data_IF_723692396641
#
_entry.id   IF_723692396641
#
_cell.length_a   1.000
_cell.length_b   1.000
_cell.length_c   1.000
_cell.angle_alpha   90.00
_cell.angle_beta   90.00
_cell.angle_gamma   90.00
#
_symmetry.space_group_name_H-M   'P 1'
#
loop_
_entity.id
_entity.type
_entity.pdbx_description
1 polymer ?
#
# COMPACT_ATOMS: atom_id res chain seq x y z
N UNK A 1 9.57 -6.55 -2.09
CA UNK A 1 8.86 -5.61 -3.03
C UNK A 1 9.76 -4.68 -4.02
N UNK A 2 10.93 -4.04 -3.39
CA UNK A 2 11.93 -3.73 -4.16
C UNK A 2 12.46 -4.62 -5.50
N UNK A 3 12.61 -5.51 -4.95
CA UNK A 3 13.22 -6.93 -5.84
C UNK A 3 12.41 -7.38 -6.90
N UNK A 4 11.32 -7.35 -6.24
CA UNK A 4 10.31 -7.71 -7.33
C UNK A 4 9.73 -6.56 -8.42
N UNK A 5 9.73 -5.58 -8.16
CA UNK A 5 9.50 -4.00 -9.11
C UNK A 5 10.63 -4.22 -10.34
N UNK A 6 12.18 -4.53 -9.21
CA UNK A 6 13.48 -4.63 -10.06
C UNK A 6 13.12 -5.40 -11.16
N UNK A 7 12.74 -6.68 -10.98
CA UNK A 7 12.74 -7.89 -11.66
C UNK A 7 12.07 -7.36 -13.51
N UNK A 8 10.69 -7.00 -12.92
CA UNK A 8 9.79 -6.70 -13.79
C UNK A 8 10.46 -5.25 -14.61
N UNK A 9 10.59 -4.36 -14.05
CA UNK A 9 11.37 -3.19 -14.70
C UNK A 9 12.72 -2.47 -14.15
N UNK A 10 13.90 -3.26 -14.96
CA UNK A 10 14.87 -2.50 -14.19
C UNK A 10 15.17 -0.79 -14.37
N UNK A 11 15.87 -0.88 -13.65
CA UNK A 11 16.07 0.73 -13.33
C UNK A 11 17.13 1.32 -12.51
N UNK A 12 17.46 2.54 -12.95
CA UNK A 12 19.04 2.85 -12.32
C UNK A 12 18.31 3.84 -10.77
N UNK A 13 17.64 3.55 -10.14
CA UNK A 13 16.97 4.64 -8.88
C UNK A 13 18.01 3.18 -8.02
N UNK A 14 18.43 4.01 -6.63
CA UNK A 14 18.38 3.83 -5.59
C UNK A 14 17.88 2.52 -5.23
N UNK A 15 18.50 2.01 -4.20
CA UNK A 15 17.87 0.90 -3.34
C UNK A 15 16.83 1.86 -2.14
N UNK A 16 17.76 3.15 -1.81
CA UNK A 16 17.18 3.82 -0.85
C UNK A 16 15.93 4.62 -1.55
N UNK A 17 16.03 5.57 -2.30
CA UNK A 17 15.34 5.73 -2.97
C UNK A 17 13.64 5.04 -3.04
N UNK A 18 13.91 3.94 -3.41
CA UNK A 18 12.38 3.05 -3.63
C UNK A 18 12.14 2.47 -2.46
N UNK A 19 13.23 3.00 -1.32
CA UNK A 19 12.66 2.35 0.23
C UNK A 19 11.58 3.40 0.40
N UNK A 20 12.43 4.95 -0.04
CA UNK A 20 11.31 5.97 0.66
C UNK A 20 10.13 6.19 0.27
N UNK A 21 10.40 5.50 -1.47
CA UNK A 21 8.54 5.71 -2.14
C UNK A 21 7.76 4.53 -1.14
N UNK A 22 8.08 3.38 -1.13
CA UNK A 22 7.47 2.64 -0.19
C UNK A 22 7.05 3.29 1.04
N UNK A 23 7.85 3.72 2.13
CA UNK A 23 7.72 4.84 2.99
C UNK A 23 6.46 5.11 3.30
N UNK A 24 6.53 6.07 2.19
CA UNK A 24 5.81 7.27 1.93
C UNK A 24 4.18 6.49 1.56
N UNK A 25 4.26 5.65 0.78
CA UNK A 25 2.97 4.87 0.43
C UNK A 25 2.15 3.94 1.65
N UNK A 26 3.56 3.21 2.47
CA UNK A 26 3.30 2.89 4.05
C UNK A 26 2.01 3.99 4.85
N UNK A 27 2.56 5.06 4.47
CA UNK A 27 2.04 6.48 5.46
C UNK A 27 0.76 6.78 5.19
N UNK A 28 0.83 6.31 3.45
CA UNK A 28 -0.54 6.79 3.18
C UNK A 28 -1.32 6.64 3.46
N UNK A 29 -1.28 4.53 3.45
CA UNK A 29 -1.89 3.31 3.87
C UNK A 29 -2.75 3.48 5.02
N UNK A 30 -1.55 4.19 6.37
CA UNK A 30 -1.72 4.18 7.53
C UNK A 30 -3.22 5.17 8.20
N UNK A 31 -2.91 6.33 7.18
CA UNK A 31 -3.42 7.40 7.51
C UNK A 31 -4.97 7.51 6.62
N UNK A 32 -4.86 7.16 5.82
CA UNK A 32 -6.26 6.94 4.63
C UNK A 32 -7.02 5.48 4.85
N UNK A 33 -6.57 4.27 4.97
CA UNK A 33 -7.11 3.04 5.26
C UNK A 33 -6.96 2.59 6.88
N UNK A 34 -6.15 2.34 7.43
CA UNK A 34 -6.38 1.80 8.82
C UNK A 34 -6.51 3.03 9.30
N UNK A 35 -6.83 4.55 8.85
CA UNK A 35 -7.09 5.60 10.00
C UNK A 35 -6.42 5.78 11.07
N UNK A 36 -5.24 5.04 11.55
CA UNK A 36 -4.11 5.46 12.52
C UNK A 36 -4.38 6.87 13.02
N UNK A 37 -3.54 7.15 14.38
CA UNK A 37 -3.54 8.45 14.76
C UNK A 37 -1.96 9.07 14.42
N UNK A 38 -1.58 10.14 14.30
CA UNK A 38 -0.36 11.07 14.18
C UNK A 38 1.02 10.15 15.11
N UNK A 39 0.68 9.70 15.82
CA UNK A 39 1.31 9.36 16.70
C UNK A 39 2.00 7.81 16.50
N UNK A 40 0.56 7.15 16.13
CA UNK A 40 1.26 5.67 15.49
C UNK A 40 2.01 5.63 14.51
N UNK A 41 1.12 6.31 13.53
CA UNK A 41 1.83 6.42 12.17
C UNK A 41 3.19 7.25 12.36
N UNK A 42 3.78 8.05 13.44
CA UNK A 42 5.01 7.93 13.63
C UNK A 42 6.37 7.24 14.07
N UNK A 43 5.46 6.26 15.03
CA UNK A 43 5.89 5.24 15.48
C UNK A 43 6.18 3.77 14.39
N UNK A 44 5.15 3.88 13.30
CA UNK A 44 5.51 2.66 12.48
C UNK A 44 6.27 3.18 11.20
N UNK A 45 6.93 4.27 11.27
CA UNK A 45 7.64 5.33 10.48
C UNK A 45 8.86 4.30 10.02
N UNK A 46 8.89 3.77 8.75
CA UNK A 46 9.85 2.91 8.00
C UNK A 46 11.48 3.76 8.00
N UNK A 47 12.47 3.25 8.73
CA UNK A 47 13.80 3.79 8.49
C UNK A 47 14.93 3.26 7.72
N UNK A 48 14.93 3.93 6.86
CA UNK A 48 16.46 3.09 6.21
C UNK A 48 17.56 3.10 7.00
N UNK A 49 18.53 2.01 6.64
CA UNK A 49 18.43 0.57 6.36
C UNK A 49 17.57 -0.65 7.18
N UNK A 50 17.28 0.26 8.56
CA UNK A 50 17.34 -0.43 9.68
C UNK A 50 15.49 -1.60 9.53
N UNK A 51 15.17 -0.92 9.12
CA UNK A 51 13.54 -1.50 8.97
C UNK A 51 13.47 -2.67 7.10
N UNK A 52 14.99 -2.64 6.82
CA UNK A 52 14.13 -3.27 5.29
C UNK A 52 14.28 -4.37 5.76
N UNK A 53 13.84 -5.54 6.00
CA UNK A 53 13.50 -6.29 6.50
C UNK A 53 12.07 -6.45 7.32
N UNK A 54 11.42 -5.58 7.47
CA UNK A 54 10.23 -5.39 8.18
C UNK A 54 9.19 -5.64 7.60
N UNK A 55 7.95 -6.22 7.99
CA UNK A 55 7.15 -6.71 7.30
C UNK A 55 6.35 -5.44 7.10
N UNK A 56 5.24 -5.31 6.20
CA UNK A 56 4.73 -4.28 5.53
C UNK A 56 3.13 -4.46 5.91
N UNK A 57 2.42 -3.37 5.91
CA UNK A 57 0.69 -3.26 6.56
C UNK A 57 -0.07 -4.51 5.72
N UNK A 58 0.10 -4.36 4.59
CA UNK A 58 -0.62 -5.23 3.59
C UNK A 58 0.26 -6.19 3.51
N UNK A 59 -1.01 -7.85 3.99
CA UNK A 59 -0.68 -9.03 3.53
C UNK A 59 -0.70 -9.82 2.53
N UNK A 60 -0.49 -10.56 2.23
CA UNK A 60 -1.03 -11.86 0.83
C UNK A 60 -2.49 -12.00 1.22
N UNK A 61 -2.98 -11.90 0.36
CA UNK A 61 -3.05 -12.24 -1.47
C UNK A 61 -2.87 -10.76 -1.49
N UNK A 62 -3.03 -9.38 -1.00
CA UNK A 62 -2.77 -8.00 -1.60
C UNK A 62 -1.70 -7.45 -1.44
N UNK A 63 -0.81 -7.91 -1.34
CA UNK A 63 0.64 -7.36 -0.93
C UNK A 63 1.51 -6.99 -1.89
N UNK A 64 1.19 -7.45 -2.92
CA UNK A 64 1.60 -7.07 -4.68
C UNK A 64 1.48 -6.12 -4.86
N UNK A 65 0.21 -5.33 -4.23
CA UNK A 65 0.16 -3.57 -4.19
C UNK A 65 1.80 -2.73 -4.49
N UNK A 66 2.61 -3.28 -3.47
CA UNK A 66 3.86 -2.42 -3.32
C UNK A 66 4.27 -2.43 -4.28
N UNK A 67 5.12 -3.66 -4.85
CA UNK A 67 5.31 -3.97 -6.22
C UNK A 67 4.74 -2.82 -7.09
N UNK A 68 3.51 -3.38 -7.65
CA UNK A 68 2.91 -2.20 -8.67
C UNK A 68 3.18 -0.72 -8.26
N UNK A 69 3.08 -0.14 -7.26
CA UNK A 69 2.68 1.28 -6.87
C UNK A 69 4.76 1.62 -7.32
N UNK A 70 5.66 0.56 -7.02
CA UNK A 70 6.92 0.93 -7.18
C UNK A 70 7.52 1.05 -8.64
N UNK A 71 6.88 0.08 -9.46
CA UNK A 71 6.38 -0.52 -11.00
C UNK A 71 6.21 1.35 -11.59
N UNK A 72 4.78 1.74 -11.45
CA UNK A 72 4.48 3.00 -11.42
C UNK A 72 5.30 4.13 -10.90
N UNK A 73 5.65 4.14 -9.92
CA UNK A 73 7.13 5.47 -9.54
C UNK A 73 8.30 5.38 -10.66
N UNK A 74 8.62 4.68 -10.97
CA UNK A 74 9.74 4.19 -11.87
C UNK A 74 9.62 4.71 -13.30
N UNK A 75 8.41 4.43 -13.91
CA UNK A 75 7.60 4.83 -14.83
C UNK A 75 7.29 6.56 -15.11
N UNK A 76 7.01 6.89 -13.71
CA UNK A 76 6.74 8.38 -13.72
C UNK A 76 8.08 9.01 -13.46
N UNK A 77 9.02 8.52 -12.50
CA UNK A 77 10.40 9.11 -12.95
C UNK A 77 11.30 9.13 -13.58
N UNK A 78 11.21 8.23 -14.88
CA UNK A 78 11.81 8.52 -16.21
C UNK A 78 10.69 8.65 -17.14
N UNK A 79 10.10 9.56 -17.19
CA UNK A 79 9.27 9.90 -17.95
C UNK A 79 8.40 9.04 -18.66
N UNK A 80 8.26 8.12 -18.67
CA UNK A 80 7.40 7.29 -19.57
C UNK A 80 6.16 7.72 -19.36
N UNK A 81 5.57 8.12 -19.58
CA UNK A 81 4.03 8.78 -19.28
C UNK A 81 3.00 8.25 -19.49
N UNK A 82 3.13 7.10 -21.07
CA UNK A 82 2.47 5.99 -21.65
C UNK A 82 2.81 5.09 -20.66
N UNK A 83 3.82 4.35 -20.58
CA UNK A 83 3.92 2.98 -19.27
C UNK A 83 3.12 3.55 -17.96
N UNK A 84 3.72 4.99 -17.39
CA UNK A 84 2.80 5.06 -16.65
C UNK A 84 1.65 4.61 -16.00
N UNK A 85 0.54 5.12 -17.06
CA UNK A 85 -0.74 5.62 -16.99
C UNK A 85 -0.91 3.79 -16.61
N UNK A 86 -0.47 2.99 -17.87
CA UNK A 86 -0.89 1.85 -17.86
C UNK A 86 -0.38 1.18 -16.32
N UNK A 87 0.56 1.44 -15.92
CA UNK A 87 0.94 0.64 -14.62
C UNK A 87 -0.01 1.30 -12.95
N UNK A 88 -0.12 2.64 -13.43
CA UNK A 88 -1.25 3.17 -12.54
C UNK A 88 -2.96 2.24 -12.87
N UNK A 89 -3.06 2.37 -14.01
CA UNK A 89 -3.87 2.00 -13.76
C UNK A 89 -4.58 0.13 -13.00
N UNK A 90 -3.00 -0.88 -13.74
CA UNK A 90 -3.27 -1.94 -12.72
C UNK A 90 -2.91 -1.74 -11.50
N UNK A 91 -2.60 -0.74 -10.66
CA UNK A 91 -1.95 -0.53 -9.27
C UNK A 91 -3.38 -0.06 -8.47
N UNK A 92 -3.95 1.18 -9.74
CA UNK A 92 -5.53 1.24 -9.13
C UNK A 92 -6.55 0.27 -8.92
N UNK A 93 -6.32 -0.68 -10.22
CA UNK A 93 -6.70 -1.97 -9.65
C UNK A 93 -6.86 -2.85 -8.34
N UNK A 94 -5.62 -3.19 -8.15
CA UNK A 94 -5.35 -3.59 -7.06
C UNK A 94 -5.55 -3.25 -5.60
N UNK A 95 -5.50 -1.63 -5.63
CA UNK A 95 -5.61 -0.30 -4.64
C UNK A 95 -7.07 -0.98 -3.87
N UNK A 96 -7.97 -0.33 -5.35
CA UNK A 96 -9.43 -0.71 -5.32
C UNK A 96 -9.80 -2.00 -4.59
N UNK A 97 -9.37 -3.09 -4.54
CA UNK A 97 -9.67 -4.37 -4.43
C UNK A 97 -9.15 -4.67 -2.86
N UNK A 98 -8.17 -4.26 -2.39
CA UNK A 98 -8.04 -4.11 -1.60
C UNK A 98 -8.51 -3.47 -0.37
N UNK A 99 -8.72 -1.91 -0.92
CA UNK A 99 -9.48 -0.88 0.26
C UNK A 99 -11.03 -1.64 0.20
N UNK A 100 -12.04 -2.52 -0.91
CA UNK A 100 -12.83 -3.04 -0.52
C UNK A 100 -13.04 -4.22 0.44
N UNK A 101 -12.02 -4.80 -0.04
CA UNK A 101 -12.13 -6.16 0.75
C UNK A 101 -11.51 -5.91 2.59
N UNK A 102 -10.59 -4.70 2.73
CA UNK A 102 -10.49 -4.29 4.04
C UNK A 102 -11.41 -3.59 4.59
N UNK A 103 -12.19 -2.84 3.96
CA UNK A 103 -13.91 -1.87 4.22
C UNK A 103 -14.90 -3.10 4.59
N UNK A 104 -14.89 -4.27 3.90
CA UNK A 104 -15.26 -4.99 4.10
C UNK A 104 -15.08 -5.65 6.08
N UNK A 105 -14.39 -6.04 6.07
CA UNK A 105 -13.86 -6.82 7.30
C UNK A 105 -13.73 -5.35 8.54
N UNK A 106 -13.40 -4.35 8.27
CA UNK A 106 -12.83 -3.47 9.07
C UNK A 106 -13.06 -2.05 9.22
N UNK A 107 -14.59 -1.85 8.13
CA UNK A 107 -15.37 -1.02 8.20
C UNK A 107 -15.26 0.05 9.61
N UNK A 108 -14.77 1.13 9.59
CA UNK A 108 -15.14 1.88 10.70
C UNK A 108 -16.43 1.66 11.63
N UNK A 109 -17.76 2.30 10.59
CA UNK A 109 -19.27 2.26 10.93
C UNK A 109 -19.51 0.64 11.38
N UNK A 110 -19.31 -0.16 10.68
CA UNK A 110 -19.39 -1.59 10.80
C UNK A 110 -18.72 -2.12 11.60
N UNK A 111 -17.26 -1.74 11.92
CA UNK A 111 -16.28 -2.52 12.94
C UNK A 111 -16.33 -1.70 14.18
N UNK A 112 -17.52 -1.03 14.55
CA UNK A 112 -17.80 -0.21 15.79
C UNK A 112 -18.74 -1.02 16.37
N UNK A 113 -19.71 -1.12 15.48
CA UNK A 113 -20.97 -2.27 15.85
C UNK A 113 -21.52 -3.14 14.26
N UNK A 114 -20.11 -3.54 14.12
CA UNK A 114 -20.11 -4.49 12.86
C UNK A 114 -20.60 -5.84 13.04
N UNK A 115 -20.28 -6.43 14.38
CA UNK A 115 -20.87 -7.21 15.02
C UNK A 115 -22.51 -6.45 15.22
N UNK A 116 -22.55 -5.83 15.68
CA UNK A 116 -24.22 -5.06 16.30
C UNK A 116 -24.80 -5.58 15.16
N UNK A 117 -24.50 -4.71 14.03
CA UNK A 117 -25.03 -4.51 12.52
C UNK A 117 -25.76 -5.90 11.93
N UNK A 118 -24.37 -6.57 12.08
CA UNK A 118 -24.45 -8.05 11.69
C UNK A 118 -25.72 -8.76 12.25
N UNK A 119 -25.70 -8.63 13.97
CA UNK A 119 -27.08 -9.35 14.82
C UNK A 119 -27.74 -8.50 14.54
N UNK A 120 -28.07 -7.08 14.06
CA UNK A 120 -29.47 -6.63 13.50
C UNK A 120 -29.80 -7.01 12.25
N UNK A 121 -28.56 -7.32 11.34
CA UNK A 121 -29.48 -7.90 10.27
C UNK A 121 -29.63 -9.11 9.76
N UNK A 122 -29.26 -10.15 11.04
CA UNK A 122 -29.52 -11.31 10.90
C UNK A 122 -30.73 -11.41 12.11
N UNK A 123 -30.73 -10.86 12.84
CA UNK A 123 -32.36 -10.62 13.72
C UNK A 123 -33.44 -9.88 13.09
#
# INVERSE_FOLDING_TARGET
AIAAADAVKPNAFSEETKFQWLRRMEGCLQAEVFLMAPAQIRELDLQYPADMDRELLVDPPYDDLYPLYLQARIDAENGEYNKYADSMTIYNSAYTAFVCWFCQLYDPAEGYYGEEARRHEVE
#
